data_IF_940027888177
#
_entry.id   IF_940027888177
#
_cell.length_a   1.000
_cell.length_b   1.000
_cell.length_c   1.000
_cell.angle_alpha   90.00
_cell.angle_beta   90.00
_cell.angle_gamma   90.00
#
_symmetry.space_group_name_H-M   'P 1'
#
loop_
_entity.id
_entity.type
_entity.pdbx_description
1 polymer ?
#
# COMPACT_ATOMS: atom_id res chain seq x y z
N UNK A 1 2.31 10.10 14.76
CA UNK A 1 2.53 9.65 13.78
C UNK A 1 2.56 10.30 12.63
N UNK A 2 3.26 9.72 11.54
CA UNK A 2 3.58 11.04 10.24
C UNK A 2 2.13 10.90 9.44
N UNK A 3 1.50 12.09 8.65
CA UNK A 3 0.45 12.53 8.78
C UNK A 3 0.62 12.51 6.86
N UNK A 4 1.91 11.77 6.71
CA UNK A 4 1.68 11.42 5.06
C UNK A 4 1.69 10.02 5.05
N UNK A 5 1.66 9.22 6.21
CA UNK A 5 0.95 7.92 5.69
C UNK A 5 -0.04 7.83 4.80
N UNK A 6 -1.38 8.19 4.89
CA UNK A 6 -2.36 8.14 4.40
C UNK A 6 -2.03 8.35 1.87
N UNK A 7 -1.18 9.36 2.25
CA UNK A 7 -1.18 9.78 1.36
C UNK A 7 -0.16 9.29 0.31
N UNK A 8 0.91 8.67 0.85
CA UNK A 8 1.94 7.61 0.31
C UNK A 8 0.89 6.52 0.34
N UNK A 9 0.43 5.80 0.78
CA UNK A 9 -0.31 4.53 0.49
C UNK A 9 -1.14 4.93 -0.85
N UNK A 10 -1.88 5.97 -0.73
CA UNK A 10 -3.07 6.26 -1.87
C UNK A 10 -1.99 6.44 -3.21
N UNK A 11 -0.71 6.94 -2.91
CA UNK A 11 0.18 7.02 -4.16
C UNK A 11 0.73 5.59 -4.83
N UNK A 12 1.15 4.59 -3.30
CA UNK A 12 1.86 3.70 -3.98
C UNK A 12 0.58 2.63 -4.64
N UNK A 13 -1.02 2.65 -4.17
CA UNK A 13 -1.34 2.02 -5.12
C UNK A 13 -1.92 2.35 -6.32
N UNK A 14 -1.74 4.00 -6.83
CA UNK A 14 -1.99 4.10 -8.21
C UNK A 14 -0.83 4.24 -9.10
N UNK A 15 0.57 3.98 -8.16
CA UNK A 15 1.78 3.57 -9.23
C UNK A 15 1.61 1.94 -9.40
N UNK A 16 0.91 1.01 -9.08
CA UNK A 16 0.85 -0.13 -8.88
C UNK A 16 -0.05 -0.34 -9.69
N UNK A 17 -1.21 0.41 -10.31
CA UNK A 17 -2.46 0.30 -11.24
C UNK A 17 -1.79 0.70 -12.51
N UNK A 18 -0.73 1.72 -12.73
CA UNK A 18 -0.02 2.11 -13.86
C UNK A 18 0.65 0.63 -14.22
N UNK A 19 0.66 -0.39 -13.59
CA UNK A 19 1.37 -1.33 -14.26
C UNK A 19 0.27 -2.24 -14.54
N UNK A 20 -0.50 -2.78 -13.60
CA UNK A 20 -1.28 -3.98 -13.68
C UNK A 20 -2.33 -3.46 -13.01
N UNK A 21 -3.82 -3.99 -13.88
CA UNK A 21 -4.90 -3.68 -13.63
C UNK A 21 -5.31 -5.08 -12.39
N UNK A 22 -5.55 -3.95 -11.60
CA UNK A 22 -5.81 -5.10 -10.33
C UNK A 22 -7.19 -4.12 -9.46
N UNK A 23 -7.97 -4.86 -8.27
CA UNK A 23 -8.84 -3.99 -7.73
C UNK A 23 -8.21 -3.50 -6.49
N UNK A 24 -8.79 -3.01 -5.80
CA UNK A 24 -8.65 -2.68 -4.75
C UNK A 24 -8.96 -3.74 -3.40
N UNK A 25 -9.58 -4.80 -3.79
CA UNK A 25 -9.55 -5.81 -2.81
C UNK A 25 -8.37 -6.78 -3.39
N UNK A 26 -7.51 -6.92 -4.25
CA UNK A 26 -6.04 -7.35 -4.17
C UNK A 26 -4.89 -6.58 -3.56
N UNK A 27 -5.40 -5.37 -2.85
CA UNK A 27 -4.37 -4.84 -2.41
C UNK A 27 -4.86 -4.43 -0.64
N UNK A 28 -4.05 -4.83 0.22
CA UNK A 28 -3.90 -5.42 1.60
C UNK A 28 -2.59 -4.22 1.81
N UNK A 29 -3.29 -3.73 3.08
CA UNK A 29 -2.14 -2.23 3.54
C UNK A 29 -2.12 -3.01 5.04
N UNK A 30 -1.36 -2.40 5.82
CA UNK A 30 -1.23 -2.80 7.54
C UNK A 30 -0.04 -1.85 7.79
N UNK A 31 -0.28 -1.03 8.89
CA UNK A 31 0.53 -0.28 10.00
C UNK A 31 0.60 -0.41 10.98
N UNK A 32 2.12 -0.63 11.15
CA UNK A 32 2.29 -1.20 12.40
C UNK A 32 2.84 -0.05 13.24
N UNK A 33 2.57 0.33 14.40
CA UNK A 33 3.56 1.97 15.06
C UNK A 33 4.44 1.16 16.07
N UNK A 34 5.83 1.44 16.14
CA UNK A 34 6.43 0.44 17.07
C UNK A 34 7.47 1.32 17.63
N UNK A 35 6.28 2.22 18.10
CA UNK A 35 7.30 3.06 19.20
C UNK A 35 8.38 4.47 18.26
N UNK A 36 9.58 3.90 17.90
CA UNK A 36 10.07 5.32 17.12
C UNK A 36 10.14 5.14 15.54
N UNK A 37 9.25 4.17 15.25
CA UNK A 37 9.48 3.97 13.94
C UNK A 37 8.00 3.59 13.68
N UNK A 38 7.42 3.41 12.50
CA UNK A 38 6.08 2.79 12.02
C UNK A 38 6.75 1.85 10.45
N UNK A 39 5.52 1.02 10.49
CA UNK A 39 5.99 0.11 9.22
C UNK A 39 5.03 -0.26 8.51
N UNK A 40 4.62 -0.10 7.53
CA UNK A 40 4.00 0.00 6.32
C UNK A 40 4.06 -1.11 5.38
N UNK A 41 3.34 -1.86 5.59
CA UNK A 41 3.38 -3.29 5.07
C UNK A 41 1.93 -2.98 3.16
N UNK A 42 2.73 -3.47 2.56
CA UNK A 42 1.92 -3.14 1.45
C UNK A 42 1.83 -4.95 0.74
N UNK A 43 0.60 -5.63 0.48
CA UNK A 43 0.53 -6.96 -0.15
C UNK A 43 -0.36 -6.70 -1.26
N UNK A 44 -0.26 -7.05 -1.99
CA UNK A 44 -0.91 -6.99 -3.43
C UNK A 44 -0.69 -8.48 -4.32
N UNK A 45 -1.73 -8.94 -4.49
CA UNK A 45 -2.04 -10.14 -5.09
C UNK A 45 -2.06 -9.60 -6.64
N UNK A 46 -1.21 -9.86 -7.59
CA UNK A 46 -1.11 -9.60 -8.85
C UNK A 46 -1.29 -11.17 -10.17
N UNK A 47 -2.19 -10.60 -10.66
CA UNK A 47 -2.50 -11.32 -11.84
C UNK A 47 -2.29 -12.20 -12.42
N UNK A 48 -2.13 -13.43 -12.52
CA UNK A 48 -1.32 -14.47 -13.39
C UNK A 48 -0.78 -13.66 -15.08
N UNK A 49 -1.55 -13.41 -15.42
CA UNK A 49 -1.54 -12.45 -17.09
C UNK A 49 -2.13 -11.28 -17.25
#
# INVERSE_FOLDING_TARGET
EPDYLPALQKELVEVIRKYVNIDSDQVQVALEDQGSCSILELNITLPDR
#
